data_IF_931991934362
#
_entry.id   IF_931991934362
#
_cell.length_a   1.000
_cell.length_b   1.000
_cell.length_c   1.000
_cell.angle_alpha   90.00
_cell.angle_beta   90.00
_cell.angle_gamma   90.00
#
_symmetry.space_group_name_H-M   'P 1'
#
loop_
_entity.id
_entity.type
_entity.pdbx_description
1 polymer ?
#
# COMPACT_ATOMS: atom_id res chain seq x y z
N UNK A 1 -6.09 7.61 -7.70
CA UNK A 1 -5.90 8.85 -6.81
C UNK A 1 -4.58 8.41 -6.23
N UNK A 2 -3.70 9.26 -5.87
CA UNK A 2 -2.87 8.69 -5.10
C UNK A 2 -3.29 9.06 -3.90
N UNK A 3 -3.46 7.34 -3.04
CA UNK A 3 -3.48 7.39 -1.43
C UNK A 3 -2.94 8.31 -0.32
N UNK A 4 -1.57 8.60 -1.15
CA UNK A 4 -0.63 9.62 -0.24
C UNK A 4 -0.66 10.65 -0.06
N UNK A 5 -0.71 11.64 -1.70
CA UNK A 5 -0.56 12.51 -2.06
C UNK A 5 -2.23 13.55 -2.35
N UNK A 6 -2.86 12.79 -2.45
CA UNK A 6 -4.29 12.95 -2.83
C UNK A 6 -4.57 13.45 -4.36
N UNK A 7 -3.15 13.37 -5.08
CA UNK A 7 -3.00 13.29 -6.34
C UNK A 7 -4.01 13.17 -7.34
N UNK A 8 -5.03 13.27 -7.72
CA UNK A 8 -6.29 12.93 -8.45
C UNK A 8 -5.76 12.38 -9.66
N UNK A 9 -5.01 12.67 -10.70
CA UNK A 9 -4.38 12.39 -12.56
C UNK A 9 -3.46 10.69 -11.90
N UNK A 10 -3.73 10.17 -11.21
CA UNK A 10 -3.26 8.89 -11.28
C UNK A 10 -3.64 7.54 -10.57
N UNK A 11 -3.64 6.33 -11.20
CA UNK A 11 -3.84 5.46 -11.02
C UNK A 11 -2.90 4.69 -10.21
N UNK A 12 -3.03 3.95 -8.85
CA UNK A 12 -2.20 3.28 -8.59
C UNK A 12 -2.68 1.54 -8.55
N UNK A 13 -1.71 0.79 -8.83
CA UNK A 13 -2.32 -0.41 -9.15
C UNK A 13 -1.41 -1.47 -7.96
N UNK A 14 -2.01 -2.29 -7.20
CA UNK A 14 -0.68 -3.49 -6.52
C UNK A 14 -1.51 -4.86 -7.49
N UNK A 15 -0.31 -5.59 -7.25
CA UNK A 15 -0.39 -7.10 -7.65
C UNK A 15 0.82 -7.77 -6.76
N UNK A 16 0.24 -9.02 -6.56
CA UNK A 16 0.48 -10.28 -6.00
C UNK A 16 0.17 -11.92 -6.67
N UNK A 17 0.93 -12.21 -6.70
CA UNK A 17 0.47 -14.04 -7.03
C UNK A 17 -0.18 -14.69 -6.23
N UNK A 18 -1.21 -15.55 -6.03
CA UNK A 18 -2.52 -15.88 -5.20
C UNK A 18 -3.32 -14.80 -5.33
N UNK A 19 -3.93 -15.24 -3.95
CA UNK A 19 -5.31 -14.69 -3.63
C UNK A 19 -4.77 -13.45 -2.79
N UNK A 20 -5.67 -12.07 -3.15
CA UNK A 20 -4.99 -10.92 -2.86
C UNK A 20 -5.63 -10.57 -1.34
N UNK A 21 -5.93 -11.39 -0.28
CA UNK A 21 -6.10 -11.15 0.70
C UNK A 21 -5.05 -10.98 1.88
N UNK A 22 -3.54 -11.23 1.44
CA UNK A 22 -2.38 -11.32 1.86
C UNK A 22 -1.99 -9.59 1.05
N UNK A 23 -2.51 -8.81 0.48
CA UNK A 23 -2.19 -7.74 0.14
C UNK A 23 -3.11 -6.53 1.02
N UNK A 24 -4.28 -7.30 1.79
CA UNK A 24 -4.82 -6.46 2.68
C UNK A 24 -3.99 -6.54 3.96
N UNK A 25 -3.85 -8.03 4.17
CA UNK A 25 -3.11 -8.16 5.35
C UNK A 25 -1.98 -7.77 5.69
N UNK A 26 -1.68 -6.48 4.74
CA UNK A 26 0.33 -6.37 4.73
C UNK A 26 1.16 -7.66 4.95
N UNK A 27 0.93 -8.52 4.54
CA UNK A 27 1.88 -9.58 4.76
C UNK A 27 2.72 -9.58 3.76
N UNK A 28 2.64 -9.02 2.76
CA UNK A 28 3.44 -8.95 1.80
C UNK A 28 4.00 -7.23 1.24
N UNK A 29 5.06 -7.50 0.28
CA UNK A 29 5.21 -6.16 -0.58
C UNK A 29 5.14 -6.60 -2.20
N UNK A 30 3.98 -6.14 -2.59
CA UNK A 30 3.13 -6.26 -3.92
C UNK A 30 4.15 -5.28 -5.13
N UNK A 31 4.33 -5.95 -6.07
CA UNK A 31 4.47 -4.97 -7.12
C UNK A 31 3.59 -3.40 -7.27
N UNK A 32 3.96 -1.96 -7.77
CA UNK A 32 3.12 -1.28 -7.58
C UNK A 32 3.25 -0.87 -8.78
N UNK A 33 2.14 -0.08 -9.40
CA UNK A 33 2.92 0.64 -10.86
C UNK A 33 1.57 1.70 -10.85
N UNK A 34 1.84 2.89 -10.97
CA UNK A 34 1.30 4.01 -11.24
C UNK A 34 0.86 4.53 -12.80
N UNK A 35 -0.11 4.70 -13.13
CA UNK A 35 -0.27 5.09 -14.24
C UNK A 35 -1.19 6.25 -14.04
N UNK A 36 -0.76 7.40 -15.64
CA UNK A 36 -1.05 8.73 -15.59
C UNK A 36 -2.31 8.86 -16.20
N UNK A 37 -3.57 8.93 -15.43
CA UNK A 37 -4.99 9.52 -16.24
C UNK A 37 -4.57 10.14 -17.39
N UNK A 38 -3.82 11.67 -17.35
CA UNK A 38 -4.50 12.16 -18.58
C UNK A 38 -4.21 11.84 -19.90
N UNK A 39 -2.84 11.08 -20.23
CA UNK A 39 -1.93 10.66 -21.34
C UNK A 39 -2.93 9.38 -21.69
N UNK A 40 -3.09 8.75 -20.76
CA UNK A 40 -3.96 7.39 -20.63
C UNK A 40 -5.43 7.53 -21.13
N UNK A 41 -6.39 8.51 -21.11
CA UNK A 41 -7.60 8.98 -21.54
C UNK A 41 -7.59 9.64 -23.00
N UNK A 42 -6.11 10.17 -23.77
CA UNK A 42 -5.70 10.44 -24.88
C UNK A 42 -5.20 8.95 -25.48
N UNK A 43 -5.31 7.71 -25.30
CA UNK A 43 -4.60 6.47 -25.76
C UNK A 43 -3.36 5.97 -25.40
N UNK A 44 -2.72 7.03 -24.68
CA UNK A 44 -1.06 6.52 -24.66
C UNK A 44 -1.10 5.56 -23.56
N UNK A 45 0.03 4.55 -23.82
CA UNK A 45 0.71 4.08 -22.16
C UNK A 45 1.07 4.16 -21.04
N UNK A 46 0.56 4.67 -20.54
CA UNK A 46 0.71 6.12 -19.48
C UNK A 46 1.49 5.76 -18.44
N UNK A 47 2.05 4.40 -18.36
CA UNK A 47 2.81 3.55 -17.00
C UNK A 47 3.97 4.73 -16.88
N UNK A 48 4.26 5.53 -15.65
CA UNK A 48 5.33 6.38 -14.64
C UNK A 48 6.16 5.72 -14.03
N UNK A 49 5.85 4.51 -13.17
CA UNK A 49 6.72 4.17 -12.39
C UNK A 49 5.91 2.44 -12.14
N UNK A 50 7.15 1.44 -11.78
CA UNK A 50 6.91 0.61 -12.02
C UNK A 50 7.94 0.09 -10.66
N UNK A 51 7.42 -0.18 -9.54
CA UNK A 51 8.43 -0.66 -8.20
C UNK A 51 7.98 -2.22 -8.22
N UNK A 52 9.00 -2.99 -7.90
CA UNK A 52 9.19 -4.82 -7.72
C UNK A 52 8.71 -4.66 -6.71
N UNK A 53 7.62 -5.61 -6.33
CA UNK A 53 7.74 -5.99 -4.91
C UNK A 53 7.93 -7.19 -4.78
N UNK A 54 8.66 -7.92 -3.41
CA UNK A 54 9.36 -9.16 -2.88
C UNK A 54 8.53 -10.83 -3.71
N UNK A 55 7.50 -10.49 -3.36
CA UNK A 55 6.52 -11.40 -3.64
C UNK A 55 6.49 -12.51 -3.10
N UNK A 56 7.35 -13.18 -1.73
CA UNK A 56 7.95 -14.19 -1.52
C UNK A 56 7.18 -15.52 -1.27
N UNK A 57 5.87 -15.12 -1.01
CA UNK A 57 4.75 -16.09 -0.58
C UNK A 57 3.23 -15.38 -1.54
N UNK A 58 2.52 -16.44 -1.22
CA UNK A 58 1.12 -16.43 -1.82
C UNK A 58 0.29 -17.27 -1.08
N UNK A 59 -0.91 -17.14 -1.13
CA UNK A 59 -2.01 -18.27 -1.26
C UNK A 59 -2.76 -18.61 -2.30
N UNK A 60 -3.14 -20.17 -2.03
CA UNK A 60 -3.72 -21.16 -3.04
C UNK A 60 -5.11 -21.82 -2.03
N UNK A 61 -5.58 -22.12 -2.73
CA UNK A 61 -6.70 -23.02 -2.15
C UNK A 61 -6.02 -24.11 -1.83
N UNK A 62 -6.69 -24.53 -0.70
CA UNK A 62 -5.95 -26.02 0.04
C UNK A 62 -7.32 -27.27 -0.52
N UNK A 63 -6.72 -27.98 -1.34
CA UNK A 63 -7.42 -29.18 -1.80
C UNK A 63 -7.93 -30.25 -0.63
N UNK A 64 -6.91 -30.00 0.22
CA UNK A 64 -7.42 -31.16 1.30
C UNK A 64 -8.22 -30.69 2.69
N UNK A 65 -7.83 -29.93 2.92
CA UNK A 65 -9.29 -29.11 4.33
C UNK A 65 -9.81 -28.35 3.87
N UNK A 66 -9.69 -27.73 2.91
CA UNK A 66 -10.47 -26.24 2.65
C UNK A 66 -9.58 -25.08 2.99
N UNK A 67 -10.54 -24.05 2.56
CA UNK A 67 -9.89 -22.71 3.08
C UNK A 67 -8.45 -22.00 2.48
N UNK A 68 -7.39 -21.41 2.64
CA UNK A 68 -6.26 -21.14 1.90
C UNK A 68 -5.51 -21.48 2.67
N UNK A 69 -4.62 -22.02 1.96
CA UNK A 69 -3.13 -22.42 2.20
C UNK A 69 -2.07 -21.34 2.07
N UNK A 70 -1.35 -21.13 2.88
CA UNK A 70 0.31 -19.94 2.36
C UNK A 70 1.23 -21.10 2.01
N UNK A 71 2.12 -20.79 0.91
CA UNK A 71 2.77 -21.37 -0.24
C UNK A 71 4.26 -20.37 -0.49
N UNK A 72 5.28 -20.55 -0.39
CA UNK A 72 6.37 -19.70 -0.93
C UNK A 72 6.48 -19.44 -2.32
N UNK A 73 6.42 -18.24 -3.31
CA UNK A 73 6.52 -17.98 -4.56
C UNK A 73 7.78 -18.49 -5.19
N UNK A 74 8.29 -19.29 -6.26
CA UNK A 74 9.14 -19.83 -6.94
C UNK A 74 10.39 -18.49 -7.00
N UNK A 75 11.29 -18.67 -6.77
CA UNK A 75 12.67 -17.44 -6.70
C UNK A 75 12.72 -16.60 -8.13
N UNK A 76 12.38 -17.78 -9.37
CA UNK A 76 12.34 -17.37 -10.49
C UNK A 76 10.95 -16.11 -10.89
N UNK A 77 9.95 -16.41 -9.78
CA UNK A 77 9.02 -15.68 -10.32
C UNK A 77 8.70 -14.54 -9.52
N UNK A 78 9.65 -14.04 -8.29
CA UNK A 78 9.84 -12.86 -7.07
C UNK A 78 10.46 -11.94 -8.31
N UNK A 79 11.20 -12.14 -8.66
CA UNK A 79 12.38 -11.17 -9.92
C UNK A 79 10.96 -10.84 -11.16
N UNK A 80 10.05 -11.40 -11.02
CA UNK A 80 9.19 -10.88 -12.31
C UNK A 80 8.09 -9.65 -11.83
N UNK A 81 7.51 -9.29 -12.35
CA UNK A 81 6.04 -8.68 -12.17
C UNK A 81 5.44 -9.56 -12.39
N UNK A 82 4.03 -9.70 -11.47
CA UNK A 82 2.85 -10.29 -11.35
C UNK A 82 1.70 -10.05 -12.66
N UNK A 83 1.78 -9.18 -12.99
CA UNK A 83 1.32 -8.75 -14.08
C UNK A 83 1.82 -8.17 -15.38
N UNK A 84 1.31 -8.07 -16.63
CA UNK A 84 2.02 -7.42 -17.92
C UNK A 84 1.45 -6.13 -18.04
N UNK A 85 2.19 -5.19 -18.78
CA UNK A 85 2.07 -4.08 -19.21
C UNK A 85 0.60 -4.01 -19.56
N UNK A 86 -0.01 -5.05 -20.40
CA UNK A 86 -1.22 -5.21 -21.32
C UNK A 86 -1.99 -4.71 -20.07
N UNK A 87 -1.95 -5.96 -18.96
CA UNK A 87 -3.07 -5.69 -17.76
C UNK A 87 -2.77 -4.53 -17.28
N UNK A 88 -1.58 -4.30 -17.06
CA UNK A 88 -1.54 -2.95 -15.85
C UNK A 88 -2.53 -1.77 -16.68
N UNK A 89 -2.28 -1.78 -18.26
CA UNK A 89 -3.12 -0.34 -18.93
C UNK A 89 -4.95 -1.02 -18.91
N UNK A 90 -5.19 -2.16 -18.78
CA UNK A 90 -6.37 -2.50 -19.16
C UNK A 90 -6.79 -2.21 -17.64
N UNK A 91 -6.40 -2.62 -16.51
CA UNK A 91 -6.72 -2.26 -15.24
C UNK A 91 -6.79 -0.73 -15.20
N UNK A 92 -6.02 0.18 -15.63
CA UNK A 92 -6.30 1.65 -15.56
C UNK A 92 -7.69 2.13 -16.09
N UNK A 93 -7.55 1.97 -16.98
CA UNK A 93 -8.62 2.20 -18.19
C UNK A 93 -10.31 1.96 -17.78
N UNK A 94 -10.22 0.39 -17.10
CA UNK A 94 -11.31 0.19 -15.80
C UNK A 94 -11.16 1.10 -14.64
N UNK A 95 -10.63 1.51 -14.24
CA UNK A 95 -10.40 2.35 -12.76
C UNK A 95 -10.93 3.31 -13.27
N UNK A 96 -10.20 4.54 -14.49
CA UNK A 96 -10.74 5.34 -14.63
C UNK A 96 -12.41 5.57 -15.33
N UNK A 97 -13.23 4.52 -15.79
CA UNK A 97 -14.35 4.32 -16.05
C UNK A 97 -15.25 4.47 -14.97
N UNK A 98 -14.79 2.93 -14.18
CA UNK A 98 -15.13 3.03 -12.82
C UNK A 98 -15.50 4.74 -11.71
N UNK A 99 -14.28 5.32 -12.03
CA UNK A 99 -13.94 6.58 -11.39
C UNK A 99 -15.25 7.33 -11.85
N UNK A 100 -14.96 7.39 -13.38
CA UNK A 100 -15.94 8.87 -14.17
C UNK A 100 -17.86 7.94 -13.50
N UNK A 101 -17.89 7.20 -13.26
CA UNK A 101 -19.38 6.48 -13.19
C UNK A 101 -19.72 7.07 -12.14
N UNK A 102 -18.69 6.53 -11.19
CA UNK A 102 -19.02 7.33 -9.56
C UNK A 102 -18.70 8.52 -9.53
N UNK A 103 -18.33 9.15 -9.98
CA UNK A 103 -18.06 10.97 -9.83
C UNK A 103 -16.93 10.69 -8.79
N UNK A 104 -16.02 10.02 -8.19
CA UNK A 104 -15.00 10.16 -7.22
C UNK A 104 -13.98 8.94 -6.92
N UNK A 105 -13.05 9.47 -6.20
CA UNK A 105 -11.98 8.52 -6.47
C UNK A 105 -12.89 7.29 -5.59
N UNK A 106 -12.20 6.05 -6.54
CA UNK A 106 -12.52 4.95 -5.96
C UNK A 106 -11.60 4.06 -5.26
N UNK A 107 -11.26 3.01 -3.71
CA UNK A 107 -10.81 1.75 -3.95
C UNK A 107 -11.64 0.35 -4.71
N UNK A 108 -10.60 -0.01 -5.25
CA UNK A 108 -11.15 -1.18 -6.62
C UNK A 108 -10.54 -2.50 -6.05
N UNK A 109 -10.76 -3.41 -6.16
CA UNK A 109 -10.50 -4.98 -6.01
C UNK A 109 -10.35 -5.96 -7.71
N UNK A 110 -9.29 -6.73 -7.30
CA UNK A 110 -9.48 -6.82 -9.01
C UNK A 110 -8.61 -8.25 -9.16
N UNK A 111 -8.89 -8.77 -9.79
CA UNK A 111 -8.15 -10.21 -9.58
C UNK A 111 -8.21 -11.03 -11.50
N UNK A 112 -7.12 -11.94 -11.74
CA UNK A 112 -6.68 -12.34 -12.47
C UNK A 112 -7.13 -14.06 -12.57
N UNK A 113 -7.83 -14.24 -12.79
CA UNK A 113 -8.39 -15.71 -13.10
C UNK A 113 -7.20 -16.51 -14.08
N UNK A 114 -6.11 -17.48 -12.45
CA UNK A 114 -5.27 -18.52 -13.61
C UNK A 114 -6.11 -19.63 -14.07
N UNK A 115 -6.81 -19.69 -14.72
CA UNK A 115 -7.56 -20.73 -15.85
C UNK A 115 -7.53 -19.95 -17.08
N UNK A 116 -8.58 -19.04 -16.87
CA UNK A 116 -8.63 -18.30 -18.11
C UNK A 116 -7.91 -16.79 -18.56
N UNK A 117 -6.92 -16.98 -17.80
CA UNK A 117 -5.85 -15.50 -17.36
C UNK A 117 -6.89 -14.42 -17.94
N UNK A 118 -8.28 -13.90 -17.91
CA UNK A 118 -8.87 -13.00 -17.70
C UNK A 118 -8.86 -11.70 -16.25
N UNK A 119 -8.71 -10.98 -16.56
CA UNK A 119 -9.08 -9.43 -15.48
C UNK A 119 -10.58 -9.88 -15.40
N UNK A 120 -10.56 -9.36 -13.89
CA UNK A 120 -12.05 -8.97 -13.17
C UNK A 120 -12.13 -8.43 -12.32
N UNK A 121 -13.24 -7.48 -12.14
CA UNK A 121 -13.33 -6.29 -10.72
C UNK A 121 -14.32 -7.35 -9.77
N UNK A 122 -13.74 -6.74 -8.52
CA UNK A 122 -14.35 -7.99 -7.51
C UNK A 122 -15.06 -7.35 -6.95
N UNK A 123 -14.73 -6.03 -6.51
CA UNK A 123 -14.98 -4.90 -5.34
C UNK A 123 -14.97 -3.67 -6.00
N UNK A 124 -16.04 -2.48 -6.04
CA UNK A 124 -15.27 -0.99 -5.68
C UNK A 124 -15.90 0.02 -4.69
N UNK A 125 -15.45 0.49 -4.54
CA UNK A 125 -16.12 1.33 -2.78
C UNK A 125 -15.57 2.88 -3.35
N UNK A 126 -16.39 3.72 -2.77
CA UNK A 126 -15.58 5.04 -2.32
C UNK A 126 -14.25 5.02 -1.27
N UNK A 127 -13.30 5.73 -2.23
CA UNK A 127 -12.17 5.80 -1.64
C UNK A 127 -12.45 7.37 -0.37
N UNK A 128 -12.03 7.00 0.62
CA UNK A 128 -12.50 7.86 2.10
C UNK A 128 -11.90 8.14 2.97
N UNK A 129 -9.98 8.19 2.65
CA UNK A 129 -9.04 9.03 3.18
C UNK A 129 -8.86 10.45 3.27
N UNK A 130 -8.88 10.75 1.92
CA UNK A 130 -8.86 11.87 0.87
C UNK A 130 -9.90 13.29 0.79
N UNK A 131 -11.04 12.83 1.18
CA UNK A 131 -12.18 13.29 1.08
C UNK A 131 -12.78 14.56 2.01
N UNK A 132 -11.55 14.91 2.85
CA UNK A 132 -11.80 16.03 4.40
C UNK A 132 -10.40 16.86 3.74
N UNK A 133 -9.36 16.88 3.14
CA UNK A 133 -8.42 17.70 2.51
C UNK A 133 -9.04 18.66 1.68
N UNK A 134 -8.38 19.66 1.65
CA UNK A 134 -8.93 20.91 1.25
C UNK A 134 -7.97 21.18 -0.17
N UNK A 135 -8.82 21.12 -1.18
CA UNK A 135 -8.31 20.56 -2.29
C UNK A 135 -7.11 22.18 -3.08
N UNK A 136 -6.54 22.45 -2.32
CA UNK A 136 -5.28 23.55 -2.88
C UNK A 136 -4.38 23.87 -2.06
N UNK A 137 -3.96 23.25 -1.11
CA UNK A 137 -2.48 23.34 -0.11
C UNK A 137 -1.69 22.41 -0.41
N UNK A 138 -0.76 22.02 -1.01
CA UNK A 138 0.52 21.61 -1.04
C UNK A 138 1.17 21.61 -0.25
N UNK A 139 1.15 21.03 1.30
CA UNK A 139 2.23 21.13 2.47
C UNK A 139 3.44 20.15 2.20
N UNK A 140 4.85 20.63 2.04
CA UNK A 140 5.84 19.28 2.03
C UNK A 140 6.59 20.27 3.09
N UNK A 141 6.91 18.99 3.70
CA UNK A 141 7.96 19.24 5.04
C UNK A 141 9.56 18.56 4.86
N UNK A 142 10.18 19.77 5.14
CA UNK A 142 11.80 19.09 4.49
C UNK A 142 12.28 19.10 5.58
N UNK A 143 13.42 17.81 5.96
CA UNK A 143 13.74 18.00 7.43
C UNK A 143 15.62 18.86 6.71
N UNK A 144 16.29 19.43 7.30
CA UNK A 144 17.00 20.39 6.59
C UNK A 144 18.54 20.01 7.65
N UNK A 145 19.19 18.42 7.16
CA UNK A 145 20.38 18.18 7.61
C UNK A 145 21.07 17.88 6.71
N UNK A 146 22.77 17.92 6.87
CA UNK A 146 23.90 17.73 6.28
C UNK A 146 24.27 15.98 6.51
N UNK A 147 23.57 15.46 7.31
CA UNK A 147 24.01 13.98 7.36
C UNK A 147 23.15 12.75 7.10
N UNK A 148 23.95 12.11 6.83
CA UNK A 148 23.31 10.98 5.85
C UNK A 148 22.37 9.86 6.10
N UNK A 149 21.08 9.89 6.15
CA UNK A 149 20.34 8.92 6.84
C UNK A 149 20.64 7.43 7.07
N UNK A 150 20.64 7.26 8.32
CA UNK A 150 20.95 6.37 8.92
C UNK A 150 20.00 4.87 8.17
N UNK A 151 19.02 4.81 8.26
CA UNK A 151 18.06 3.95 7.11
C UNK A 151 17.02 4.93 6.57
N UNK A 152 16.81 4.23 5.64
CA UNK A 152 15.79 4.73 4.69
C UNK A 152 14.92 3.38 4.10
N UNK A 153 13.46 3.80 4.13
CA UNK A 153 12.17 2.48 3.82
C UNK A 153 11.52 3.38 2.91
N UNK A 154 10.35 2.63 3.12
CA UNK A 154 8.66 3.15 1.86
C UNK A 154 8.06 4.08 2.73
N UNK A 155 8.18 5.56 2.50
CA UNK A 155 7.62 6.75 3.07
C UNK A 155 5.96 6.47 2.74
N UNK A 156 5.59 6.65 4.19
CA UNK A 156 4.23 6.56 4.21
C UNK A 156 3.20 8.03 4.83
N UNK A 157 2.75 9.09 3.85
CA UNK A 157 2.47 10.14 4.77
C UNK A 157 3.36 11.05 3.84
N UNK A 158 3.18 12.91 4.38
CA UNK A 158 3.77 13.73 3.97
C UNK A 158 4.69 14.42 5.22
N UNK A 159 4.93 14.00 6.43
CA UNK A 159 4.84 15.02 7.74
C UNK A 159 6.79 14.17 8.17
N UNK A 160 6.98 14.95 8.87
CA UNK A 160 8.37 14.65 9.98
C UNK A 160 7.49 14.39 11.01
N UNK A 161 7.72 13.41 12.01
CA UNK A 161 7.58 12.48 13.11
C UNK A 161 9.29 12.86 13.61
N UNK A 162 8.93 13.30 14.96
CA UNK A 162 10.36 13.40 15.84
C UNK A 162 9.79 12.94 17.57
N UNK A 163 10.75 12.15 17.66
CA UNK A 163 10.54 11.64 19.05
C UNK A 163 11.66 10.29 19.40
N UNK A 164 11.57 10.01 21.03
CA UNK A 164 12.50 8.80 21.28
C UNK A 164 12.36 8.17 20.71
N UNK A 165 13.52 7.02 19.70
CA UNK A 165 13.40 5.67 19.44
C UNK A 165 12.79 4.56 20.30
N UNK A 166 11.51 3.73 20.32
CA UNK A 166 11.31 3.05 20.94
C UNK A 166 11.12 1.49 20.04
N UNK A 167 12.16 0.48 20.50
CA UNK A 167 11.62 -0.97 20.07
C UNK A 167 10.71 -1.50 20.79
N UNK A 168 9.37 -1.57 20.33
CA UNK A 168 8.58 -2.92 20.91
C UNK A 168 8.36 -4.13 19.94
N UNK A 169 9.09 -5.31 20.97
CA UNK A 169 8.94 -6.16 19.97
C UNK A 169 7.58 -7.37 19.73
N UNK A 170 6.97 -6.66 20.62
CA UNK A 170 5.75 -7.38 21.05
C UNK A 170 4.71 -6.36 21.84
N UNK A 171 3.08 -6.70 21.98
CA UNK A 171 2.48 -6.00 22.87
C UNK A 171 2.32 -6.32 24.13
N UNK A 172 3.28 -7.02 25.15
CA UNK A 172 3.55 -6.97 26.00
C UNK A 172 4.61 -5.83 26.82
N UNK A 173 4.82 -5.55 25.72
CA UNK A 173 6.10 -4.37 26.31
C UNK A 173 5.24 -3.05 25.98
N UNK A 174 4.29 -3.12 25.45
CA UNK A 174 3.35 -1.92 25.41
C UNK A 174 3.37 -0.69 26.43
N UNK A 175 3.48 -1.39 27.69
CA UNK A 175 3.12 -0.07 28.96
C UNK A 175 4.60 0.52 28.93
N UNK A 176 5.72 0.18 28.52
CA UNK A 176 6.75 0.87 27.87
C UNK A 176 6.72 1.99 27.31
N UNK A 177 5.33 2.10 26.49
CA UNK A 177 5.48 3.31 25.10
C UNK A 177 5.27 4.22 25.94
N UNK A 178 5.99 5.85 25.62
CA UNK A 178 5.60 6.73 26.05
C UNK A 178 5.08 7.95 24.64
N UNK A 179 4.04 8.47 24.98
CA UNK A 179 3.09 9.19 24.04
C UNK A 179 4.33 10.50 23.56
N UNK A 180 4.22 10.10 22.05
CA UNK A 180 5.26 11.16 21.17
C UNK A 180 6.74 10.34 21.03
N UNK A 181 6.51 9.15 21.39
CA UNK A 181 7.94 8.00 21.19
C UNK A 181 7.84 7.66 19.76
N UNK A 182 8.65 7.35 18.65
CA UNK A 182 8.68 6.86 17.43
C UNK A 182 9.09 5.25 17.51
N UNK A 183 7.73 4.48 17.37
CA UNK A 183 7.84 3.23 17.28
C UNK A 183 8.10 2.81 16.38
N UNK A 184 9.58 1.50 16.83
CA UNK A 184 10.08 0.58 16.20
C UNK A 184 9.41 -0.83 16.09
N UNK A 185 8.72 -1.61 15.47
CA UNK A 185 8.58 -3.01 15.42
C UNK A 185 8.75 -3.83 13.87
N UNK A 186 8.31 -4.95 14.12
CA UNK A 186 8.19 -5.55 13.16
C UNK A 186 7.13 -5.31 12.05
N UNK A 187 6.05 -5.75 12.65
CA UNK A 187 4.81 -5.31 11.84
C UNK A 187 4.12 -4.68 13.15
N UNK A 188 3.11 -4.46 12.41
CA UNK A 188 1.49 -3.92 13.05
C UNK A 188 0.27 -4.53 12.45
N UNK A 189 -0.30 -5.13 13.83
CA UNK A 189 -2.06 -5.35 13.15
C UNK A 189 -2.51 -4.97 14.30
N UNK A 190 -4.02 -4.94 13.89
CA UNK A 190 -5.40 -4.19 14.54
C UNK A 190 -5.15 -3.37 16.57
N UNK A 191 -4.13 -4.61 16.85
CA UNK A 191 -3.97 -4.62 18.85
C UNK A 191 -2.50 -3.33 19.02
N UNK A 192 -2.21 -3.06 17.41
CA UNK A 192 -1.45 -1.79 17.94
C UNK A 192 -1.91 -0.49 17.63
N UNK A 193 -3.76 -0.29 17.59
CA UNK A 193 -4.14 1.00 17.20
C UNK A 193 -3.71 2.06 18.70
N UNK A 194 -4.01 1.48 19.53
CA UNK A 194 -3.82 2.36 20.48
C UNK A 194 -2.91 2.85 20.91
N UNK A 195 -1.45 2.30 20.33
CA UNK A 195 -0.02 2.74 20.70
C UNK A 195 -0.02 3.71 19.26
N UNK A 196 -0.11 3.33 18.08
CA UNK A 196 0.03 3.91 16.92
C UNK A 196 -0.90 5.35 17.06
N UNK A 197 -1.92 5.52 17.89
CA UNK A 197 -2.83 6.69 18.15
C UNK A 197 -1.93 7.66 19.27
N UNK A 198 -0.60 7.53 19.44
CA UNK A 198 -0.11 8.01 20.67
C UNK A 198 1.73 8.17 20.36
N UNK A 199 2.01 7.59 18.84
CA UNK A 199 3.29 7.76 18.39
C UNK A 199 3.85 8.87 17.78
N UNK A 200 4.66 9.23 17.51
CA UNK A 200 4.86 10.49 16.78
C UNK A 200 5.41 10.35 15.62
N UNK A 201 5.97 8.68 15.22
CA UNK A 201 6.27 8.25 14.16
C UNK A 201 5.99 6.65 13.92
N UNK A 202 6.22 5.76 13.08
CA UNK A 202 6.18 4.59 12.75
C UNK A 202 7.07 4.33 11.86
N UNK A 203 8.07 3.11 12.49
CA UNK A 203 9.11 2.15 11.42
C UNK A 203 8.69 0.96 11.28
N UNK A 204 9.09 -0.12 10.76
CA UNK A 204 8.19 -1.45 10.24
C UNK A 204 9.15 -1.99 9.71
N UNK A 205 10.29 -3.26 10.15
CA UNK A 205 11.10 -4.29 9.33
C UNK A 205 10.43 -4.12 7.98
N UNK A 206 8.72 -4.59 7.98
CA UNK A 206 8.39 -5.35 6.84
C UNK A 206 6.84 -4.57 6.53
N UNK A 207 6.76 -4.32 5.29
CA UNK A 207 5.48 -3.65 5.14
C UNK A 207 5.32 -2.78 3.55
N UNK A 208 4.50 -2.36 2.97
CA UNK A 208 4.76 -1.54 2.06
C UNK A 208 3.43 -0.47 2.12
N UNK A 209 3.07 0.21 0.87
CA UNK A 209 1.93 1.45 1.08
C UNK A 209 0.40 0.95 1.52
N UNK A 210 0.24 -0.63 1.55
CA UNK A 210 -0.65 -0.76 1.73
C UNK A 210 -0.92 -1.96 3.29
N UNK A 211 0.45 -1.71 3.64
CA UNK A 211 0.13 -2.53 5.04
C UNK A 211 -0.46 -2.13 6.20
N UNK A 212 -0.60 -2.65 7.37
CA UNK A 212 -1.89 -2.55 8.17
C UNK A 212 -0.94 -1.23 8.83
N UNK A 213 0.21 -0.62 8.93
CA UNK A 213 0.68 0.40 9.81
C UNK A 213 0.65 1.66 8.73
N UNK A 214 0.77 1.43 7.72
CA UNK A 214 0.81 2.27 6.61
C UNK A 214 -0.76 2.60 6.32
N UNK A 215 -1.49 2.03 6.15
CA UNK A 215 -3.27 2.49 6.23
C UNK A 215 -3.40 2.97 7.47
N UNK A 216 -3.35 2.70 8.79
CA UNK A 216 -3.69 3.40 9.99
C UNK A 216 -2.99 4.65 10.28
N UNK A 217 -1.87 4.50 9.88
CA UNK A 217 -0.95 5.92 10.20
C UNK A 217 -1.07 7.21 9.07
N UNK A 218 -1.99 6.91 7.79
CA UNK A 218 -2.40 7.76 7.01
C UNK A 218 -3.66 8.35 7.59
N UNK A 219 -4.44 7.23 8.05
CA UNK A 219 -5.50 7.36 8.90
C UNK A 219 -5.91 8.38 10.30
N UNK A 220 -4.58 8.14 10.84
CA UNK A 220 -4.11 8.70 12.29
C UNK A 220 -3.40 10.15 11.91
N UNK A 221 -2.70 10.45 10.68
CA UNK A 221 -1.97 11.71 10.25
C UNK A 221 -0.90 11.18 10.94
N UNK A 222 -0.21 10.35 11.05
CA UNK A 222 1.19 9.94 11.73
C UNK A 222 1.98 9.45 10.83
N UNK A 223 3.61 9.90 10.30
CA UNK A 223 4.22 9.63 9.47
C UNK A 223 4.64 8.30 10.16
N UNK A 224 4.96 7.26 8.45
CA UNK A 224 5.43 5.96 8.82
C UNK A 224 6.52 5.67 7.61
#
# INVERSE_FOLDING_TARGET
MDTETGFPNIVLINSIYGIGEMIVKGKITPDEFTVFKPTLKQGFESIIAQNMGRKTKKYVYDTGRGGLKEVEVEKSLQEKFSITTKEIITLAKWACLIEEHYGLPQDIEWAKDGKTNQLFIVQSRPETVHASKAKNILEEYEFKTEQKPILTGIAVGNKIGSGKAKVIKDLSRINNFMPGEVLITKMTDPDWVPILRQASGVITDEGGRTCHAAIISRELGIPA
#
